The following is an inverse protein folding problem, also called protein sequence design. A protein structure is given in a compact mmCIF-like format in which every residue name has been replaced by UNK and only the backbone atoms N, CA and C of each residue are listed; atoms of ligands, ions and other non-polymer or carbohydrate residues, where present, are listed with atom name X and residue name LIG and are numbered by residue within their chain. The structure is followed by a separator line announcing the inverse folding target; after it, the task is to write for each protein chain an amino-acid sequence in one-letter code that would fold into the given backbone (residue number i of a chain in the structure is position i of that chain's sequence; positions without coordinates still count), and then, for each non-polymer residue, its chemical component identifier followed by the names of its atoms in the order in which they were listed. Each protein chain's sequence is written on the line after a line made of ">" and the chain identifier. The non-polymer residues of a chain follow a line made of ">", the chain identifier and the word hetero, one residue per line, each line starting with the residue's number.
data_IF_575327806572
#
_entry.id   IF_575327806572
#
_cell.length_a   1.000
_cell.length_b   1.000
_cell.length_c   1.000
_cell.angle_alpha   90.00
_cell.angle_beta   90.00
_cell.angle_gamma   90.00
#
_symmetry.space_group_name_H-M   'P 1'
#
loop_
_entity.id
_entity.type
_entity.pdbx_description
1 polymer ?
#
# COMPACT_ATOMS: atom_id res chain seq x y z
N UNK A 1 64.33 27.87 -35.76
CA UNK A 1 64.02 28.86 -36.58
C UNK A 1 63.13 28.53 -37.57
N UNK A 2 62.18 29.12 -37.59
CA UNK A 2 60.96 29.23 -38.32
C UNK A 2 60.31 27.95 -39.52
N UNK A 3 59.15 27.22 -38.63
CA UNK A 3 57.87 28.03 -39.43
C UNK A 3 57.71 27.74 -40.85
N UNK A 4 56.53 27.62 -41.36
CA UNK A 4 55.31 28.01 -41.42
C UNK A 4 54.18 27.18 -42.38
N UNK A 5 53.20 26.40 -41.90
CA UNK A 5 51.76 26.24 -42.70
C UNK A 5 51.85 26.13 -43.84
N UNK A 6 50.68 24.51 -44.48
CA UNK A 6 49.84 24.58 -45.49
C UNK A 6 50.34 23.30 -45.81
N UNK A 7 49.59 22.04 -45.69
CA UNK A 7 47.91 22.61 -45.91
C UNK A 7 46.87 21.04 -45.02
N UNK A 8 46.18 21.73 -44.29
CA UNK A 8 45.29 21.01 -43.80
C UNK A 8 43.70 21.90 -44.47
N UNK A 9 43.45 20.29 -45.34
CA UNK A 9 42.15 20.56 -45.68
C UNK A 9 41.98 19.22 -46.57
N UNK A 10 41.44 18.20 -46.21
CA UNK A 10 40.62 16.97 -46.57
C UNK A 10 40.87 15.74 -45.57
N UNK A 11 39.85 15.81 -44.79
CA UNK A 11 39.37 15.01 -44.19
C UNK A 11 37.90 14.71 -43.74
N UNK A 12 36.74 14.29 -44.18
CA UNK A 12 35.45 14.12 -43.69
C UNK A 12 35.03 14.56 -42.28
N UNK A 13 34.59 15.93 -42.34
CA UNK A 13 33.62 16.12 -41.84
C UNK A 13 32.33 14.90 -42.08
N UNK A 14 32.30 13.89 -41.34
CA UNK A 14 31.57 12.84 -41.31
C UNK A 14 30.33 13.19 -40.85
N UNK A 15 29.62 13.87 -41.23
CA UNK A 15 27.86 14.49 -40.56
C UNK A 15 27.35 13.00 -39.77
N UNK A 16 27.18 13.33 -38.59
CA UNK A 16 27.18 12.48 -37.72
C UNK A 16 25.31 12.89 -38.47
N UNK A 17 24.75 12.00 -38.62
CA UNK A 17 23.70 12.08 -39.17
C UNK A 17 22.67 11.21 -37.78
N UNK A 18 22.11 12.45 -36.86
CA UNK A 18 21.39 12.13 -36.05
C UNK A 18 19.75 11.72 -36.69
N UNK A 19 19.61 11.23 -37.49
CA UNK A 19 17.99 11.37 -38.20
C UNK A 19 17.70 10.03 -37.46
N UNK A 20 17.40 10.16 -36.00
CA UNK A 20 16.66 9.18 -35.19
C UNK A 20 15.96 10.05 -34.65
N UNK A 21 15.52 11.33 -34.25
CA UNK A 21 15.14 11.85 -33.56
C UNK A 21 13.64 11.98 -33.40
N UNK A 22 12.71 11.77 -34.76
CA UNK A 22 11.61 12.15 -34.52
C UNK A 22 10.38 10.89 -33.83
N UNK A 23 10.25 9.82 -34.37
CA UNK A 23 9.85 8.51 -33.88
C UNK A 23 9.74 8.13 -32.42
N UNK A 24 11.20 8.02 -31.39
CA UNK A 24 10.89 8.36 -30.48
C UNK A 24 10.34 9.10 -29.46
N UNK A 25 10.67 10.36 -29.89
CA UNK A 25 9.47 11.51 -28.89
C UNK A 25 8.25 11.16 -28.95
N UNK A 26 7.65 10.56 -30.15
CA UNK A 26 6.09 10.05 -30.31
C UNK A 26 5.59 9.07 -28.86
N UNK A 27 6.49 8.24 -29.15
CA UNK A 27 6.40 7.10 -27.98
C UNK A 27 6.46 7.55 -26.77
N UNK A 28 7.37 8.48 -26.60
CA UNK A 28 7.49 9.04 -24.99
C UNK A 28 6.97 9.76 -24.75
N UNK A 29 6.20 11.11 -25.48
CA UNK A 29 4.52 11.71 -25.29
C UNK A 29 3.88 10.81 -25.14
N UNK A 30 3.17 9.17 -25.93
CA UNK A 30 2.24 8.36 -25.83
C UNK A 30 2.51 8.25 -24.53
N UNK A 31 3.86 7.69 -23.96
CA UNK A 31 3.68 6.85 -22.44
C UNK A 31 3.65 7.75 -21.47
N UNK A 32 3.88 9.25 -21.62
CA UNK A 32 4.57 10.21 -20.53
C UNK A 32 2.57 10.71 -20.38
N UNK A 33 1.71 10.71 -21.47
CA UNK A 33 0.46 11.02 -21.50
C UNK A 33 -0.25 10.01 -20.74
N UNK A 34 -0.23 9.07 -21.45
CA UNK A 34 -0.85 7.95 -20.52
C UNK A 34 -0.67 7.68 -19.05
N UNK A 35 1.13 7.78 -18.52
CA UNK A 35 1.19 7.63 -17.40
C UNK A 35 0.62 8.85 -16.80
N UNK A 36 0.36 10.20 -17.17
CA UNK A 36 -0.47 11.66 -16.80
C UNK A 36 -1.52 11.24 -16.32
N UNK A 37 -2.32 10.84 -17.40
CA UNK A 37 -3.50 10.50 -17.55
C UNK A 37 -4.18 9.12 -16.48
N UNK A 38 -3.17 8.29 -16.30
CA UNK A 38 -3.17 7.03 -15.07
C UNK A 38 -3.27 8.09 -13.74
N UNK A 39 -2.33 9.17 -13.78
CA UNK A 39 -2.19 9.32 -12.35
C UNK A 39 -2.87 10.13 -12.44
N UNK A 40 -3.47 11.30 -13.28
CA UNK A 40 -4.84 12.42 -13.01
C UNK A 40 -6.21 11.41 -12.21
N UNK A 41 -6.30 10.22 -13.24
CA UNK A 41 -7.96 9.61 -12.54
C UNK A 41 -7.24 8.96 -11.24
N UNK A 42 -6.00 8.63 -11.21
CA UNK A 42 -5.63 8.38 -9.69
C UNK A 42 -5.96 8.94 -8.69
N UNK A 43 -5.55 10.21 -8.76
CA UNK A 43 -5.43 11.60 -7.74
C UNK A 43 -6.67 11.76 -8.07
N UNK A 44 -7.81 12.00 -9.05
CA UNK A 44 -9.48 12.15 -9.59
C UNK A 44 -9.97 11.39 -8.72
N UNK A 45 -9.97 10.45 -8.60
CA UNK A 45 -10.89 9.52 -7.65
C UNK A 45 -10.45 9.72 -6.21
N UNK A 46 -9.28 9.56 -5.75
CA UNK A 46 -9.13 10.21 -4.62
C UNK A 46 -9.52 10.92 -3.95
N UNK A 47 -9.65 12.60 -4.39
CA UNK A 47 -10.21 13.39 -4.26
C UNK A 47 -11.63 13.17 -4.21
N UNK A 48 -12.53 12.28 -5.14
CA UNK A 48 -13.66 11.64 -5.11
C UNK A 48 -13.99 11.29 -4.24
N UNK A 49 -13.01 10.10 -3.53
CA UNK A 49 -13.27 9.71 -2.53
C UNK A 49 -13.49 10.56 -0.84
N UNK A 50 -12.20 11.53 -0.69
CA UNK A 50 -12.26 12.42 0.19
C UNK A 50 -13.34 13.64 0.28
N UNK A 51 -14.08 13.51 -1.60
CA UNK A 51 -15.34 14.82 -1.51
C UNK A 51 -16.41 13.81 -0.89
N UNK A 52 -16.92 12.35 -1.12
CA UNK A 52 -17.89 11.87 -0.63
C UNK A 52 -17.80 11.17 0.85
N UNK A 53 -16.75 11.01 1.54
CA UNK A 53 -16.40 10.82 2.69
C UNK A 53 -16.64 12.21 3.79
N UNK A 54 -16.22 13.68 3.42
CA UNK A 54 -16.51 14.73 3.99
C UNK A 54 -18.08 14.95 3.57
N UNK A 55 -18.68 15.34 3.06
CA UNK A 55 -19.81 15.37 2.98
C UNK A 55 -20.91 13.94 3.46
N UNK A 56 -20.56 12.60 3.55
CA UNK A 56 -21.33 11.92 4.24
C UNK A 56 -20.59 12.02 5.79
N UNK A 57 -19.73 12.49 6.19
CA UNK A 57 -19.08 13.05 7.83
C UNK A 57 -19.79 14.06 8.00
N UNK A 58 -20.21 15.40 7.13
CA UNK A 58 -20.81 16.21 7.68
C UNK A 58 -21.85 15.81 7.70
N UNK A 59 -22.96 15.16 7.05
CA UNK A 59 -24.12 14.48 7.26
C UNK A 59 -24.51 14.28 8.70
N UNK A 60 -23.42 13.20 9.00
CA UNK A 60 -23.71 12.00 10.11
C UNK A 60 -23.49 13.28 11.29
N UNK A 61 -22.59 13.98 11.41
CA UNK A 61 -22.06 15.32 12.38
C UNK A 61 -23.39 16.22 12.80
N UNK A 62 -24.14 16.39 11.78
CA UNK A 62 -25.78 16.91 11.74
C UNK A 62 -26.95 16.32 12.65
N UNK A 63 -26.53 15.02 13.01
CA UNK A 63 -27.37 14.18 13.44
C UNK A 63 -26.82 13.81 14.78
N UNK A 64 -24.94 13.49 14.89
CA UNK A 64 -24.58 13.36 16.20
C UNK A 64 -23.78 14.20 16.79
N UNK A 65 -23.79 14.55 17.94
CA UNK A 65 -23.00 15.67 18.31
C UNK A 65 -21.10 14.84 18.53
N UNK A 66 -20.59 15.50 18.25
CA UNK A 66 -19.14 15.32 18.06
C UNK A 66 -18.56 15.45 19.23
N UNK A 67 -18.85 16.22 20.34
CA UNK A 67 -18.43 15.87 21.57
C UNK A 67 -19.17 13.75 22.19
N UNK A 68 -20.36 13.73 22.03
CA UNK A 68 -21.01 12.34 22.42
C UNK A 68 -20.42 11.27 21.34
N UNK A 69 -19.75 11.69 19.92
CA UNK A 69 -18.97 10.99 19.39
C UNK A 69 -17.61 10.70 20.28
N UNK A 70 -16.86 11.49 20.47
CA UNK A 70 -15.44 11.35 20.80
C UNK A 70 -15.51 11.18 22.24
N UNK A 71 -16.36 11.16 23.23
CA UNK A 71 -16.70 11.30 24.73
C UNK A 71 -17.84 9.64 25.03
N UNK A 72 -18.30 9.53 24.08
CA UNK A 72 -19.53 8.48 24.13
C UNK A 72 -18.31 7.25 24.31
N UNK A 73 -19.04 6.12 24.69
CA UNK A 73 -18.60 5.03 25.52
C UNK A 73 -18.69 3.71 25.21
N UNK A 74 -19.79 4.00 24.06
CA UNK A 74 -21.15 3.19 23.70
C UNK A 74 -20.70 2.86 22.32
N UNK A 75 -20.70 1.99 21.90
CA UNK A 75 -20.83 1.50 20.17
C UNK A 75 -22.52 0.53 19.79
N UNK A 76 -23.82 1.26 20.06
CA UNK A 76 -25.19 0.81 19.86
C UNK A 76 -25.77 1.28 18.81
N UNK A 77 -25.60 1.29 16.96
CA UNK A 77 -26.19 1.86 16.29
C UNK A 77 -27.77 1.18 15.79
N UNK A 78 -27.63 -0.39 16.00
CA UNK A 78 -29.20 -1.19 15.71
C UNK A 78 -29.95 -0.92 16.95
N UNK A 79 -29.26 -0.24 17.96
CA UNK A 79 -30.79 -0.27 19.09
C UNK A 79 -31.46 0.87 19.03
N UNK A 80 -32.94 1.22 20.11
CA UNK A 80 -33.77 2.36 19.58
C UNK A 80 -32.88 3.59 20.07
N UNK A 81 -32.33 3.60 21.11
CA UNK A 81 -31.34 4.55 21.22
C UNK A 81 -30.10 4.40 20.83
N UNK A 82 -29.73 5.03 19.18
CA UNK A 82 -28.90 4.63 18.89
C UNK A 82 -27.50 5.40 19.56
N UNK A 83 -26.09 4.81 19.94
CA UNK A 83 -25.35 5.47 20.21
C UNK A 83 -23.69 5.01 19.03
N UNK A 84 -23.16 6.20 18.79
CA UNK A 84 -22.11 6.49 17.84
C UNK A 84 -20.88 6.66 18.60
N UNK A 85 -20.29 6.71 19.96
CA UNK A 85 -19.29 6.83 20.44
C UNK A 85 -17.87 5.78 19.79
N UNK A 86 -16.81 6.53 19.54
CA UNK A 86 -15.68 6.22 18.77
C UNK A 86 -14.72 4.92 19.92
N UNK A 87 -14.72 5.87 21.22
CA UNK A 87 -13.91 5.11 21.84
C UNK A 87 -13.67 3.51 21.93
N UNK A 88 -15.21 2.71 21.99
CA UNK A 88 -15.16 1.56 22.01
C UNK A 88 -14.32 0.81 21.10
N UNK A 89 -14.43 1.39 19.74
CA UNK A 89 -13.83 0.87 18.80
C UNK A 89 -12.49 1.30 18.45
N UNK A 90 -12.31 2.02 18.77
CA UNK A 90 -10.19 2.50 19.30
C UNK A 90 -10.00 1.28 20.30
N UNK A 91 -10.32 1.83 21.50
CA UNK A 91 -10.22 0.66 22.31
C UNK A 91 -9.89 -1.15 21.98
N UNK A 92 -10.98 -1.28 21.49
CA UNK A 92 -11.39 -2.65 21.49
C UNK A 92 -10.14 -2.99 19.90
N UNK A 93 -10.29 -2.28 18.81
CA UNK A 93 -8.81 -1.87 17.71
C UNK A 93 -7.55 -2.36 18.26
N UNK A 94 -7.04 -1.59 19.57
CA UNK A 94 -6.25 -1.47 20.08
C UNK A 94 -5.57 -2.15 21.10
N UNK A 95 -6.85 -3.29 21.82
CA UNK A 95 -6.67 -4.44 22.79
C UNK A 95 -6.34 -5.50 21.76
N UNK A 96 -7.30 -5.43 20.96
CA UNK A 96 -6.48 -7.15 19.82
C UNK A 96 -5.59 -6.88 19.20
N UNK A 97 -5.37 -5.58 18.79
CA UNK A 97 -4.22 -5.45 18.07
C UNK A 97 -2.69 -5.37 19.01
N UNK A 98 -2.98 -4.94 20.57
CA UNK A 98 -1.71 -5.58 21.12
C UNK A 98 -1.77 -6.82 22.13
N UNK A 99 -3.14 -7.20 22.16
CA UNK A 99 -2.56 -8.73 22.03
C UNK A 99 -2.44 -9.55 21.59
N UNK A 100 -2.42 -9.39 20.14
CA UNK A 100 -2.04 -10.38 19.16
C UNK A 100 -0.67 -10.22 18.88
N UNK A 101 -0.14 -8.60 19.19
CA UNK A 101 1.08 -8.73 18.81
C UNK A 101 2.14 -9.23 19.89
N UNK A 102 1.71 -8.97 21.18
CA UNK A 102 2.23 -9.73 22.54
C UNK A 102 2.34 -11.49 22.42
N UNK A 103 1.80 -11.88 21.73
CA UNK A 103 1.41 -13.31 21.23
C UNK A 103 2.70 -13.63 20.04
N UNK A 104 2.32 -13.11 18.64
CA UNK A 104 2.56 -12.69 17.45
C UNK A 104 3.94 -12.37 16.88
N UNK A 105 4.10 -11.92 17.85
CA UNK A 105 5.48 -10.96 18.20
C UNK A 105 6.92 -12.10 18.28
N UNK A 106 7.05 -12.76 20.17
CA UNK A 106 7.70 -13.38 20.20
C UNK A 106 7.92 -14.97 19.59
N UNK A 107 6.28 -15.36 19.11
CA UNK A 107 6.47 -16.56 18.59
C UNK A 107 6.90 -16.30 17.24
N UNK A 108 6.59 -15.18 16.65
CA UNK A 108 7.30 -15.38 14.98
C UNK A 108 8.44 -14.35 14.95
N UNK A 109 9.12 -13.89 16.25
CA UNK A 109 10.76 -13.43 15.76
C UNK A 109 11.44 -15.14 16.07
N UNK A 110 11.27 -15.60 17.40
CA UNK A 110 11.61 -16.66 17.60
C UNK A 110 11.09 -17.92 16.66
N UNK A 111 10.35 -18.46 15.78
CA UNK A 111 10.34 -18.90 14.50
C UNK A 111 11.18 -18.28 13.36
N UNK A 112 11.10 -17.15 13.33
CA UNK A 112 11.72 -16.41 12.19
C UNK A 112 13.84 -16.50 12.61
N UNK A 113 13.62 -16.93 13.66
CA UNK A 113 15.63 -16.55 14.47
C UNK A 113 15.95 -18.53 14.17
N UNK A 114 14.92 -19.24 14.50
CA UNK A 114 15.33 -20.74 14.09
C UNK A 114 15.36 -20.81 12.70
N UNK A 115 14.47 -20.19 11.83
CA UNK A 115 14.51 -20.90 10.78
C UNK A 115 16.42 -19.94 10.08
N UNK A 116 15.91 -19.13 10.36
CA UNK A 116 17.37 -18.48 9.50
C UNK A 116 19.05 -18.92 10.14
N UNK A 117 18.80 -19.14 11.59
CA UNK A 117 20.00 -19.65 12.50
C UNK A 117 20.46 -21.20 12.42
N UNK A 118 19.22 -22.05 12.88
CA UNK A 118 19.33 -22.96 13.10
C UNK A 118 18.63 -24.30 12.25
N UNK A 119 18.28 -24.08 11.29
CA UNK A 119 17.47 -24.63 10.31
C UNK A 119 18.26 -25.64 9.36
N UNK A 120 18.29 -26.95 9.35
CA UNK A 120 19.13 -27.69 8.34
C UNK A 120 18.18 -27.62 7.13
N UNK A 121 18.93 -27.84 6.24
CA UNK A 121 18.65 -27.75 4.60
C UNK A 121 17.18 -28.33 4.37
N UNK A 122 17.12 -29.28 4.88
CA UNK A 122 15.58 -30.29 4.81
C UNK A 122 14.31 -29.79 5.35
N UNK A 123 14.85 -29.34 6.60
CA UNK A 123 13.97 -28.33 7.14
C UNK A 123 13.26 -26.79 6.65
N UNK A 124 14.09 -26.43 6.32
CA UNK A 124 13.93 -25.20 5.36
C UNK A 124 13.17 -25.27 3.92
N UNK A 125 13.70 -26.49 3.66
CA UNK A 125 12.95 -26.34 2.21
C UNK A 125 11.28 -26.81 2.29
N UNK A 126 11.19 -27.05 3.15
CA UNK A 126 9.87 -27.45 3.70
C UNK A 126 8.85 -26.13 4.27
N UNK A 127 9.39 -26.23 5.71
CA UNK A 127 8.96 -24.78 6.27
C UNK A 127 8.95 -23.38 5.46
N UNK A 128 9.16 -23.06 4.86
CA UNK A 128 9.53 -21.80 3.82
C UNK A 128 8.32 -22.01 2.46
N UNK A 129 8.24 -23.00 1.73
CA UNK A 129 6.96 -22.94 0.86
C UNK A 129 5.98 -22.87 1.98
N UNK A 130 5.48 -23.51 2.69
CA UNK A 130 4.60 -23.83 4.07
C UNK A 130 4.51 -22.22 4.04
N UNK A 131 4.88 -21.46 4.73
CA UNK A 131 5.01 -20.38 5.31
C UNK A 131 4.41 -19.40 4.22
N UNK A 132 5.04 -19.23 3.62
CA UNK A 132 5.02 -18.34 1.74
C UNK A 132 3.05 -18.95 1.22
N UNK A 133 2.83 -19.97 1.32
CA UNK A 133 1.63 -20.42 1.30
C UNK A 133 0.39 -19.95 2.43
N UNK A 134 0.67 -19.95 3.47
CA UNK A 134 -0.17 -19.54 4.93
C UNK A 134 0.09 -17.65 4.53
N UNK A 135 0.92 -17.48 4.15
CA UNK A 135 1.37 -15.90 3.91
C UNK A 135 0.06 -15.46 2.78
N UNK A 136 -0.08 -16.16 1.98
CA UNK A 136 -0.55 -15.80 0.53
C UNK A 136 -2.25 -16.02 1.04
N UNK A 137 -2.69 -16.63 1.89
CA UNK A 137 -3.84 -16.78 2.31
C UNK A 137 -4.66 -15.22 2.40
N UNK A 138 -5.78 -15.09 1.89
CA UNK A 138 -6.46 -13.87 1.92
C UNK A 138 -7.28 -13.95 3.48
N UNK A 139 -6.76 -12.77 4.06
CA UNK A 139 -7.32 -12.73 5.31
C UNK A 139 -8.57 -12.85 5.70
N UNK A 140 -9.59 -12.61 4.73
CA UNK A 140 -10.95 -12.88 4.77
C UNK A 140 -11.15 -14.26 5.31
N UNK A 141 -10.37 -15.06 4.68
CA UNK A 141 -10.73 -16.54 5.13
C UNK A 141 -10.57 -16.63 6.36
N UNK A 142 -9.47 -16.42 6.78
CA UNK A 142 -9.57 -16.47 8.61
C UNK A 142 -10.48 -15.90 9.54
N UNK A 143 -10.68 -14.81 9.04
CA UNK A 143 -11.99 -14.03 9.48
C UNK A 143 -13.25 -14.69 9.39
N UNK A 144 -13.52 -15.16 8.31
CA UNK A 144 -14.94 -16.29 8.44
C UNK A 144 -14.94 -17.29 9.20
N UNK A 145 -13.18 -18.26 8.85
CA UNK A 145 -13.16 -19.25 9.65
C UNK A 145 -13.35 -18.84 11.30
N UNK A 146 -12.86 -18.10 11.67
CA UNK A 146 -13.38 -17.73 12.99
C UNK A 146 -14.69 -17.43 13.14
N UNK A 147 -15.92 -17.09 12.84
CA UNK A 147 -16.30 -16.31 13.01
C UNK A 147 -17.56 -17.81 13.15
N UNK A 148 -17.42 -18.75 12.03
CA UNK A 148 -18.33 -19.85 11.98
C UNK A 148 -17.68 -21.29 12.63
N UNK A 149 -16.08 -21.50 13.10
CA UNK A 149 -15.47 -22.26 14.36
C UNK A 149 -15.38 -21.54 15.82
N UNK A 150 -15.55 -20.19 15.79
CA UNK A 150 -14.36 -19.78 17.14
C UNK A 150 -15.70 -19.32 17.81
N UNK A 151 -16.89 -18.38 17.06
CA UNK A 151 -17.63 -17.66 17.92
C UNK A 151 -18.98 -18.59 17.96
N UNK A 152 -19.97 -18.75 18.95
CA UNK A 152 -20.85 -19.76 19.36
C UNK A 152 -21.74 -18.97 19.16
#
# INVERSE_FOLDING_TARGET
>A
MSGTRRTAAARGAQGVDLSFKRTRNVKEQVIGAFLFLCAAVSTLVTVGIVGVLLTETISFFRVVSPVDFFTGTQWTPLFQDAQFGVLPLLSGSFLVAAGAALVALPLGLMSAIFLAEYSGPRLRGVLKPVLEILAGIPTVVYGYFALTFITP
#
